data_IF_775389749617
#
_entry.id   IF_775389749617
#
_cell.length_a   1.000
_cell.length_b   1.000
_cell.length_c   1.000
_cell.angle_alpha   90.00
_cell.angle_beta   90.00
_cell.angle_gamma   90.00
#
_symmetry.space_group_name_H-M   'P 1'
#
loop_
_entity.id
_entity.type
_entity.pdbx_description
1 polymer ?
#
# COMPACT_ATOMS: atom_id res chain seq x y z
N UNK A 1 -14.66 2.48 9.70
CA UNK A 1 -14.00 1.55 10.90
C UNK A 1 -14.15 2.16 12.01
N UNK A 2 -14.00 0.88 12.93
CA UNK A 2 -13.37 1.68 14.63
C UNK A 2 -12.39 0.70 14.82
N UNK A 3 -11.93 1.69 16.35
CA UNK A 3 -10.86 1.03 16.94
C UNK A 3 -10.70 1.02 18.30
N UNK A 4 -10.17 0.58 18.98
CA UNK A 4 -10.17 0.36 20.25
C UNK A 4 -9.03 -0.41 20.86
N UNK A 5 -8.44 0.21 22.18
CA UNK A 5 -7.44 -0.36 22.90
C UNK A 5 -7.23 -1.54 23.31
N UNK A 6 -6.32 -2.60 23.05
CA UNK A 6 -5.89 -3.93 23.66
C UNK A 6 -5.22 -3.95 24.85
N UNK A 7 -5.81 -3.83 25.91
CA UNK A 7 -5.38 -4.10 27.07
C UNK A 7 -4.54 -5.04 27.74
N UNK A 8 -4.65 -6.43 26.80
CA UNK A 8 -4.43 -7.22 26.94
C UNK A 8 -3.07 -7.87 26.30
N UNK A 9 -2.49 -7.16 25.31
CA UNK A 9 -1.52 -6.83 24.38
C UNK A 9 -0.31 -6.75 24.79
N UNK A 10 0.70 -7.55 24.87
CA UNK A 10 2.13 -7.17 25.38
C UNK A 10 2.99 -5.94 24.52
N UNK A 11 2.74 -5.43 23.42
CA UNK A 11 2.87 -4.46 22.74
C UNK A 11 1.56 -3.67 22.81
N UNK A 12 1.34 -2.13 22.88
CA UNK A 12 0.55 -1.50 22.66
C UNK A 12 -0.13 -1.92 21.18
N UNK A 13 -1.67 -2.14 21.18
CA UNK A 13 -2.30 -2.45 19.65
C UNK A 13 -3.80 -1.78 20.23
N UNK A 14 -4.17 -1.80 18.73
CA UNK A 14 -5.60 -1.35 18.49
C UNK A 14 -6.32 -2.61 17.70
N UNK A 15 -7.68 -2.63 18.78
CA UNK A 15 -8.50 -3.91 17.69
C UNK A 15 -9.03 -3.20 16.94
N UNK A 16 -9.45 -3.38 15.73
CA UNK A 16 -9.79 -2.53 14.53
C UNK A 16 -10.88 -3.67 14.10
N UNK A 17 -12.07 -2.69 13.71
CA UNK A 17 -13.19 -3.05 12.78
C UNK A 17 -13.01 -2.52 11.40
N UNK A 18 -12.58 -2.86 10.38
CA UNK A 18 -12.50 -2.00 9.40
C UNK A 18 -13.47 -2.75 8.28
N UNK A 19 -13.85 -2.05 7.42
CA UNK A 19 -15.19 -2.46 6.27
C UNK A 19 -14.38 -2.97 5.06
N UNK A 20 -14.19 -4.04 4.68
CA UNK A 20 -13.46 -4.28 3.35
C UNK A 20 -14.88 -4.65 2.21
N UNK A 21 -15.79 -3.87 2.17
CA UNK A 21 -16.58 -3.57 0.84
C UNK A 21 -17.70 -5.07 1.06
N UNK A 22 -17.23 -6.11 0.04
CA UNK A 22 -18.33 -7.13 -0.43
C UNK A 22 -17.34 -8.23 -0.20
N UNK A 23 -16.14 -8.36 0.77
CA UNK A 23 -15.48 -9.03 1.29
C UNK A 23 -16.01 -8.87 3.23
N UNK A 24 -17.00 -7.94 3.45
CA UNK A 24 -17.13 -7.72 4.76
C UNK A 24 -16.50 -7.16 5.75
N UNK A 25 -17.19 -7.10 6.75
CA UNK A 25 -16.47 -6.73 7.73
C UNK A 25 -15.16 -7.62 8.88
N UNK A 26 -14.22 -6.99 8.67
CA UNK A 26 -12.96 -7.82 8.97
C UNK A 26 -12.63 -7.68 10.75
N UNK A 27 -11.76 -8.15 11.61
CA UNK A 27 -11.29 -7.57 12.78
C UNK A 27 -9.78 -8.00 12.76
N UNK A 28 -9.05 -6.74 12.97
CA UNK A 28 -7.81 -6.94 12.68
C UNK A 28 -6.69 -6.12 14.60
N UNK A 29 -5.86 -6.93 14.53
CA UNK A 29 -4.97 -6.46 15.87
C UNK A 29 -4.23 -5.59 15.40
N UNK A 30 -3.87 -4.40 15.60
CA UNK A 30 -2.35 -3.14 15.22
C UNK A 30 -1.67 -2.78 15.96
N UNK A 31 -0.41 -2.62 16.00
CA UNK A 31 0.49 -1.91 16.84
C UNK A 31 0.55 -0.11 15.94
N UNK A 32 -0.71 0.55 15.86
CA UNK A 32 -0.86 1.42 15.66
C UNK A 32 -0.63 2.99 16.78
N UNK A 33 -0.57 2.85 18.46
CA UNK A 33 -0.87 3.45 19.30
C UNK A 33 0.27 4.16 19.41
N UNK A 34 1.94 4.04 18.45
CA UNK A 34 2.83 4.80 18.65
C UNK A 34 2.69 6.20 17.93
N UNK A 35 2.02 5.68 16.83
CA UNK A 35 2.02 6.65 15.48
C UNK A 35 0.63 7.52 15.31
N UNK A 36 -0.38 6.89 16.40
CA UNK A 36 -2.02 7.29 16.10
C UNK A 36 -2.50 6.87 17.30
N UNK A 37 -3.57 8.47 17.41
CA UNK A 37 -4.72 8.18 18.74
C UNK A 37 -5.51 7.53 18.12
N UNK A 38 -6.54 6.85 18.57
CA UNK A 38 -7.71 6.13 18.28
C UNK A 38 -8.44 7.10 17.55
N UNK A 39 -8.73 8.52 17.70
CA UNK A 39 -9.75 9.32 16.90
C UNK A 39 -8.84 9.47 15.54
N UNK A 40 -7.61 9.29 15.32
CA UNK A 40 -6.84 9.59 14.34
C UNK A 40 -7.30 8.34 13.64
N UNK A 41 -7.13 7.29 13.98
CA UNK A 41 -7.45 5.97 13.20
C UNK A 41 -8.87 5.97 12.90
N UNK A 42 -10.14 6.65 13.67
CA UNK A 42 -11.06 6.33 13.04
C UNK A 42 -11.14 7.09 11.95
N UNK A 43 -12.00 6.22 10.78
CA UNK A 43 -12.36 7.20 9.31
C UNK A 43 -10.95 7.36 7.89
N UNK A 44 -9.81 6.76 8.23
CA UNK A 44 -8.80 6.68 7.71
C UNK A 44 -9.19 5.33 6.50
N UNK A 45 -8.67 5.25 5.40
CA UNK A 45 -8.51 4.39 4.59
C UNK A 45 -7.30 3.45 5.12
N UNK A 46 -7.41 2.37 4.80
CA UNK A 46 -6.28 1.25 5.58
C UNK A 46 -6.04 0.24 4.04
N UNK A 47 -4.95 0.06 4.22
CA UNK A 47 -4.72 -1.31 3.11
C UNK A 47 -4.85 -2.17 4.47
N UNK A 48 -5.20 -3.85 3.66
CA UNK A 48 -5.25 -4.71 4.30
C UNK A 48 -4.81 -6.25 3.65
N UNK A 49 -3.84 -7.70 4.36
CA UNK A 49 -4.29 -8.60 3.34
C UNK A 49 -5.81 -9.22 4.24
N UNK A 50 -6.26 -9.56 3.24
CA UNK A 50 -7.67 -10.59 3.64
C UNK A 50 -7.28 -12.05 3.48
N UNK A 51 -6.77 -12.54 2.96
CA UNK A 51 -6.64 -14.14 2.14
C UNK A 51 -5.84 -14.46 3.15
N UNK A 52 -5.25 -14.47 5.02
CA UNK A 52 -4.94 -14.96 5.66
C UNK A 52 -5.44 -15.88 6.28
N UNK A 53 -4.82 -16.97 6.74
CA UNK A 53 -5.95 -17.62 8.05
C UNK A 53 -6.01 -17.08 9.11
N UNK A 54 -7.29 -16.56 9.82
CA UNK A 54 -7.21 -16.06 11.38
C UNK A 54 -6.19 -16.36 12.32
N UNK A 55 -5.79 -15.65 12.80
CA UNK A 55 -4.69 -15.43 14.00
C UNK A 55 -4.88 -15.03 15.17
N UNK A 56 -4.64 -15.32 16.48
CA UNK A 56 -5.30 -15.34 17.96
C UNK A 56 -4.09 -14.34 18.50
N UNK A 57 -4.67 -13.34 18.86
CA UNK A 57 -3.67 -12.50 19.14
C UNK A 57 -4.30 -11.65 20.10
N UNK A 58 -3.61 -11.39 21.65
CA UNK A 58 -4.44 -11.06 22.41
C UNK A 58 -5.89 -11.05 22.88
N UNK A 59 -6.26 -12.16 22.65
CA UNK A 59 -7.70 -12.48 22.64
C UNK A 59 -8.47 -12.21 21.31
N UNK A 60 -8.33 -11.41 20.88
CA UNK A 60 -8.72 -11.26 19.59
C UNK A 60 -8.65 -12.46 18.21
N UNK A 61 -9.46 -12.88 17.48
CA UNK A 61 -9.62 -13.78 16.24
C UNK A 61 -9.03 -12.52 15.46
N UNK A 62 -8.06 -12.18 15.06
CA UNK A 62 -7.57 -11.69 13.88
C UNK A 62 -7.79 -11.55 12.58
N UNK A 63 -8.77 -11.29 11.94
CA UNK A 63 -8.95 -11.76 10.16
C UNK A 63 -8.47 -11.17 9.11
N UNK A 64 -7.62 -9.83 9.44
CA UNK A 64 -7.15 -9.03 8.71
C UNK A 64 -5.25 -8.89 9.18
N UNK A 65 -4.75 -8.90 8.14
CA UNK A 65 -3.52 -8.01 8.75
C UNK A 65 -3.73 -6.10 7.89
N UNK A 66 -3.31 -5.74 8.58
CA UNK A 66 -3.51 -4.04 8.34
C UNK A 66 -2.01 -3.99 8.09
N UNK A 67 -1.93 -3.10 6.44
CA UNK A 67 -0.30 -3.31 6.52
C UNK A 67 0.62 -1.66 6.93
N UNK A 68 1.84 -1.35 6.81
CA UNK A 68 2.05 0.09 6.93
C UNK A 68 3.76 -0.08 6.74
N UNK A 69 4.43 1.21 6.36
CA UNK A 69 6.26 1.12 6.35
C UNK A 69 6.48 1.43 7.95
N UNK A 70 7.21 1.39 8.65
CA UNK A 70 7.94 1.21 9.78
C UNK A 70 8.32 2.37 9.76
N UNK A 71 8.20 3.06 10.72
CA UNK A 71 9.36 4.36 10.88
C UNK A 71 10.94 4.24 11.55
N UNK A 72 11.65 4.79 11.88
CA UNK A 72 13.09 4.50 12.12
C UNK A 72 13.05 3.92 13.56
N UNK A 73 11.64 3.92 14.85
CA UNK A 73 11.81 3.58 15.92
C UNK A 73 10.95 1.88 15.64
N UNK A 74 10.82 1.65 14.55
CA UNK A 74 9.80 0.15 13.90
C UNK A 74 8.58 0.40 14.31
N UNK A 75 8.08 1.55 14.71
CA UNK A 75 6.39 1.43 14.89
C UNK A 75 5.80 1.67 13.22
N UNK A 76 4.34 1.57 13.23
CA UNK A 76 3.60 1.42 11.72
C UNK A 76 3.39 2.46 11.20
N UNK A 77 3.75 3.38 10.31
CA UNK A 77 2.91 4.28 9.47
C UNK A 77 1.84 3.77 8.26
N UNK A 78 0.51 4.17 8.69
CA UNK A 78 -0.62 3.44 7.56
C UNK A 78 0.35 3.72 6.10
N UNK A 79 -0.54 3.34 5.47
CA UNK A 79 -0.21 3.90 3.79
C UNK A 79 -1.46 4.32 3.09
N UNK A 80 -1.73 5.72 2.60
CA UNK A 80 -2.94 6.19 2.05
C UNK A 80 -2.52 6.31 0.25
N UNK A 81 -3.69 6.68 0.05
CA UNK A 81 -4.31 6.49 -1.98
C UNK A 81 -4.03 8.24 -1.84
N UNK A 82 -2.54 8.92 -0.77
CA UNK A 82 -2.82 10.14 -0.98
C UNK A 82 -4.26 10.59 -0.96
N UNK A 83 -4.56 12.19 -1.41
CA UNK A 83 -5.82 12.73 -1.34
C UNK A 83 -7.17 12.17 -1.82
N UNK A 84 -7.03 11.40 -2.54
CA UNK A 84 -7.88 10.45 -2.81
C UNK A 84 -8.45 8.72 -2.13
N UNK A 85 -9.94 8.69 -1.93
CA UNK A 85 -10.00 7.73 -1.05
C UNK A 85 -10.71 6.35 -2.05
N UNK A 86 -10.25 5.40 -2.16
CA UNK A 86 -11.09 4.35 -3.13
C UNK A 86 -12.28 3.76 -2.46
N UNK A 87 -12.98 3.56 -3.23
CA UNK A 87 -13.99 3.18 -2.20
C UNK A 87 -13.93 1.41 -1.62
N UNK A 88 -14.52 1.10 -0.50
CA UNK A 88 -13.97 -0.09 0.64
C UNK A 88 -14.03 -1.13 0.21
N UNK A 89 -13.41 -1.82 0.31
CA UNK A 89 -12.99 -3.65 -0.72
C UNK A 89 -12.18 -3.48 -2.09
N UNK A 90 -12.07 -2.01 -2.54
CA UNK A 90 -10.88 -2.04 -3.77
C UNK A 90 -9.67 -3.10 -3.60
N UNK A 91 -9.48 -3.63 -4.07
CA UNK A 91 -8.33 -4.29 -4.56
C UNK A 91 -6.74 -4.01 -5.17
N UNK A 92 -5.98 -4.30 -4.86
CA UNK A 92 -4.61 -3.76 -5.65
C UNK A 92 -4.66 -4.30 -7.15
N UNK A 93 -4.81 -3.47 -7.72
CA UNK A 93 -3.94 -3.74 -9.44
C UNK A 93 -3.44 -4.31 -9.72
N UNK A 94 -3.87 -5.68 -9.89
CA UNK A 94 -3.33 -6.76 -10.61
C UNK A 94 -3.32 -8.26 -9.99
N UNK A 95 -4.38 -7.76 -9.05
CA UNK A 95 -4.81 -8.90 -8.49
C UNK A 95 -6.58 -9.22 -8.86
N UNK A 96 -6.57 -10.78 -9.46
CA UNK A 96 -8.01 -11.21 -9.45
C UNK A 96 -9.23 -11.29 -8.66
N UNK A 97 -10.52 -11.29 -8.88
CA UNK A 97 -11.82 -11.05 -7.66
C UNK A 97 -11.51 -11.95 -6.64
N UNK A 98 -10.69 -13.30 -7.03
CA UNK A 98 -10.74 -14.46 -6.02
C UNK A 98 -9.63 -14.86 -6.02
N UNK A 99 -8.82 -14.26 -4.92
CA UNK A 99 -7.18 -15.24 -4.47
C UNK A 99 -7.51 -16.68 -3.40
N UNK A 100 -6.81 -17.50 -3.63
CA UNK A 100 -6.89 -18.41 -2.37
C UNK A 100 -6.07 -17.55 -1.11
N UNK A 101 -6.16 -18.77 -0.49
CA UNK A 101 -5.98 -18.66 1.20
C UNK A 101 -4.43 -18.67 1.05
N UNK A 102 -3.23 -17.85 1.12
CA UNK A 102 -2.25 -17.56 1.63
C UNK A 102 -1.78 -18.04 2.80
N UNK A 103 -0.53 -18.56 2.98
CA UNK A 103 0.31 -17.88 4.64
C UNK A 103 1.19 -17.41 4.52
N UNK A 104 1.23 -16.71 5.93
CA UNK A 104 1.53 -14.77 6.21
C UNK A 104 3.58 -15.41 5.26
N UNK A 105 3.71 -17.05 5.42
CA UNK A 105 5.48 -16.87 4.70
C UNK A 105 5.26 -16.82 3.17
N UNK A 106 3.61 -16.99 2.71
CA UNK A 106 3.97 -16.99 1.43
C UNK A 106 3.84 -14.87 1.17
N UNK A 107 2.97 -14.52 1.88
CA UNK A 107 3.13 -12.91 2.26
C UNK A 107 4.38 -12.62 2.21
N UNK A 108 5.44 -12.92 3.16
CA UNK A 108 6.87 -12.54 3.40
C UNK A 108 7.74 -12.04 2.39
N UNK A 109 7.08 -13.26 1.10
CA UNK A 109 8.05 -13.35 -0.30
C UNK A 109 7.95 -12.35 -1.01
N UNK A 110 6.61 -11.83 -0.70
CA UNK A 110 6.55 -10.46 -1.65
C UNK A 110 7.38 -9.17 -1.12
N UNK A 111 8.42 -8.55 -1.81
CA UNK A 111 9.56 -7.80 -1.63
C UNK A 111 9.09 -6.13 -1.67
N UNK A 112 7.96 -5.86 -0.97
CA UNK A 112 7.08 -4.46 -0.90
C UNK A 112 8.41 -3.51 -0.34
N UNK A 113 8.53 -2.21 -0.61
CA UNK A 113 9.38 -1.51 -0.09
C UNK A 113 8.58 -0.05 -0.71
N UNK A 114 9.36 1.00 0.20
CA UNK A 114 9.15 2.08 -0.02
C UNK A 114 10.50 2.63 -0.85
N UNK A 115 9.98 3.60 -1.88
CA UNK A 115 10.64 4.23 -2.54
C UNK A 115 9.84 6.30 -3.16
N UNK A 116 11.10 6.75 -3.25
CA UNK A 116 10.77 8.24 -3.86
C UNK A 116 10.38 8.10 -5.21
N UNK A 117 9.61 9.08 -5.83
CA UNK A 117 9.18 9.38 -7.28
C UNK A 117 10.73 10.46 -7.77
N UNK A 118 11.58 10.18 -8.65
CA UNK A 118 12.42 10.93 -9.29
C UNK A 118 11.96 11.40 -9.89
N UNK A 119 10.95 10.75 -11.37
CA UNK A 119 11.01 11.44 -12.45
C UNK A 119 9.70 10.79 -13.23
N UNK A 120 8.67 11.39 -13.51
CA UNK A 120 8.00 10.61 -14.65
C UNK A 120 7.90 10.81 -16.33
N UNK A 121 8.03 9.94 -17.09
CA UNK A 121 8.41 10.35 -18.50
C UNK A 121 7.53 9.64 -19.19
N UNK A 122 6.76 10.37 -20.01
CA UNK A 122 5.70 9.69 -20.79
C UNK A 122 6.06 9.01 -21.96
N UNK A 123 5.11 7.61 -22.65
CA UNK A 123 5.96 6.67 -23.01
C UNK A 123 5.03 7.42 -24.61
N UNK A 124 5.67 7.50 -25.41
CA UNK A 124 5.72 8.20 -26.79
C UNK A 124 4.05 7.54 -27.36
N UNK A 125 4.08 5.82 -27.14
CA UNK A 125 3.11 5.16 -27.71
C UNK A 125 1.83 4.96 -27.03
N UNK A 126 1.62 5.71 -25.73
CA UNK A 126 0.00 5.73 -24.86
C UNK A 126 0.51 7.55 -23.51
N UNK A 127 -0.32 8.09 -24.30
CA UNK A 127 -0.29 9.27 -23.66
C UNK A 127 -0.85 9.60 -22.03
N UNK A 128 -1.52 8.10 -21.48
CA UNK A 128 -1.87 7.47 -20.46
C UNK A 128 -1.22 6.51 -19.31
N UNK A 129 0.13 6.57 -19.98
CA UNK A 129 1.14 5.86 -19.80
C UNK A 129 2.67 6.16 -19.54
N UNK A 130 3.67 6.33 -18.37
CA UNK A 130 4.55 6.36 -17.46
C UNK A 130 5.57 5.67 -17.25
N UNK A 131 6.93 6.16 -17.79
CA UNK A 131 7.96 5.29 -17.08
C UNK A 131 8.21 6.22 -15.84
N UNK A 132 8.64 5.52 -14.52
CA UNK A 132 9.02 5.95 -13.35
C UNK A 132 9.79 5.89 -12.70
N UNK A 133 11.06 6.84 -12.57
CA UNK A 133 12.10 6.96 -12.10
C UNK A 133 12.11 7.16 -10.74
N UNK A 134 12.64 5.97 -9.80
CA UNK A 134 12.04 5.96 -8.46
C UNK A 134 13.83 5.50 -7.75
N UNK A 135 13.74 6.59 -6.24
CA UNK A 135 15.05 5.95 -5.68
C UNK A 135 14.33 5.18 -4.73
N UNK A 136 15.23 4.08 -4.26
CA UNK A 136 14.57 3.07 -3.28
C UNK A 136 15.77 2.44 -2.15
N UNK A 137 16.57 3.50 -2.20
CA UNK A 137 17.54 3.50 -1.37
C UNK A 137 18.89 2.77 -1.24
N UNK A 138 19.06 1.71 -0.42
CA UNK A 138 20.27 0.78 -0.65
C UNK A 138 19.94 -0.01 -1.86
N UNK A 139 18.88 -0.12 -2.58
CA UNK A 139 18.90 -1.19 -3.13
C UNK A 139 18.97 -0.50 -4.52
N UNK A 140 19.14 1.14 -4.80
CA UNK A 140 19.66 2.08 -5.92
C UNK A 140 18.24 2.59 -6.45
N UNK A 141 18.62 3.22 -7.58
CA UNK A 141 17.37 3.35 -8.79
C UNK A 141 16.75 2.50 -9.51
N UNK A 142 15.35 2.57 -9.93
CA UNK A 142 14.97 1.91 -9.93
C UNK A 142 13.82 2.27 -11.03
N UNK A 143 13.35 1.57 -11.94
CA UNK A 143 12.36 1.81 -13.06
C UNK A 143 11.19 0.87 -13.40
N UNK A 144 10.11 2.02 -13.10
CA UNK A 144 8.89 1.20 -13.15
C UNK A 144 7.62 1.71 -14.33
N UNK A 145 6.73 1.16 -14.06
CA UNK A 145 6.09 1.72 -15.20
C UNK A 145 4.28 1.92 -14.52
N UNK A 146 3.82 3.07 -14.97
CA UNK A 146 2.30 3.28 -14.36
C UNK A 146 1.21 3.36 -15.90
N UNK A 147 0.26 2.93 -15.82
CA UNK A 147 -1.30 2.97 -16.67
C UNK A 147 -1.88 3.67 -16.45
N UNK A 148 -2.83 4.05 -16.97
CA UNK A 148 -4.34 4.53 -16.78
C UNK A 148 -4.33 5.90 -15.60
N UNK A 149 -3.07 6.30 -15.72
CA UNK A 149 -2.94 7.92 -14.97
C UNK A 149 -3.17 9.06 -16.01
N UNK A 150 -3.58 10.32 -15.52
CA UNK A 150 -3.39 11.55 -16.59
C UNK A 150 -2.36 12.35 -15.97
N UNK A 151 -1.71 12.66 -17.02
CA UNK A 151 -0.51 13.55 -16.94
C UNK A 151 -0.06 14.78 -15.88
N UNK A 152 -1.61 15.04 -15.26
CA UNK A 152 -1.61 16.50 -14.03
C UNK A 152 -1.17 15.34 -12.89
N UNK A 153 -1.66 14.51 -12.63
CA UNK A 153 -2.07 13.57 -11.68
C UNK A 153 -0.22 12.70 -11.36
N UNK A 154 -0.11 12.47 -12.96
CA UNK A 154 1.24 11.93 -12.75
C UNK A 154 2.36 12.59 -12.38
N UNK A 155 2.16 14.30 -12.47
CA UNK A 155 3.36 14.78 -12.22
C UNK A 155 3.35 14.92 -10.56
N UNK A 156 2.49 14.99 -10.23
CA UNK A 156 2.21 15.17 -8.74
C UNK A 156 3.09 14.19 -7.91
N UNK A 157 3.56 12.90 -8.33
CA UNK A 157 4.05 12.06 -7.77
C UNK A 157 5.62 12.54 -7.74
N UNK A 158 6.36 13.38 -8.47
CA UNK A 158 7.49 13.12 -8.48
C UNK A 158 7.69 13.98 -6.89
N UNK A 159 8.92 13.52 -6.33
CA UNK A 159 9.01 13.89 -4.89
C UNK A 159 7.99 13.18 -3.92
N UNK A 160 7.78 12.34 -4.04
CA UNK A 160 6.14 11.88 -3.00
C UNK A 160 6.98 10.27 -2.95
N UNK A 161 6.62 9.48 -1.76
CA UNK A 161 7.24 8.16 -1.44
C UNK A 161 5.84 7.08 -2.07
N UNK A 162 6.25 6.23 -2.27
CA UNK A 162 5.04 4.89 -2.86
C UNK A 162 5.70 3.92 -2.56
N UNK A 163 4.84 2.84 -2.34
CA UNK A 163 4.83 1.09 -2.57
C UNK A 163 5.06 0.81 -3.79
N UNK A 164 6.39 -0.02 -3.69
CA UNK A 164 6.71 -0.96 -4.94
C UNK A 164 7.24 -2.48 -4.45
N UNK A 165 6.89 -2.93 -5.55
CA UNK A 165 7.18 -4.49 -5.76
C UNK A 165 8.62 -4.66 -6.35
N UNK A 166 9.95 -5.05 -5.92
CA UNK A 166 11.24 -5.03 -6.01
C UNK A 166 11.55 -6.45 -6.90
N UNK A 167 10.80 -8.02 -6.46
CA UNK A 167 11.48 -8.62 -6.45
C UNK A 167 10.64 -9.83 -7.79
N UNK A 168 10.17 -8.84 -8.95
CA UNK A 168 9.24 -9.42 -10.20
C UNK A 168 10.63 -9.49 -10.92
N UNK A 169 10.47 -10.87 -12.17
CA UNK A 169 11.15 -10.06 -13.16
C UNK A 169 11.01 -9.18 -14.13
N UNK A 170 12.18 -8.49 -14.68
CA UNK A 170 11.96 -7.21 -15.44
C UNK A 170 11.04 -7.54 -16.74
N UNK A 171 10.01 -6.28 -17.28
CA UNK A 171 9.21 -6.50 -18.11
C UNK A 171 9.41 -5.39 -19.49
N UNK A 172 9.85 -5.71 -20.36
CA UNK A 172 9.96 -4.80 -21.52
C UNK A 172 8.81 -3.82 -21.67
N UNK A 173 8.74 -2.64 -21.51
CA UNK A 173 7.81 -1.49 -21.33
C UNK A 173 8.17 -0.80 -22.88
N UNK A 174 7.42 -0.23 -23.76
CA UNK A 174 7.59 0.33 -24.38
C UNK A 174 8.93 1.37 -24.61
N UNK A 175 9.92 1.17 -25.45
CA UNK A 175 11.12 1.84 -25.47
C UNK A 175 12.56 1.67 -23.92
N UNK A 176 11.99 0.80 -22.68
CA UNK A 176 12.33 0.58 -21.53
C UNK A 176 12.36 -0.70 -21.01
N UNK A 177 13.39 -1.40 -20.37
CA UNK A 177 13.02 -2.38 -19.01
C UNK A 177 12.70 -2.04 -18.06
N UNK A 178 11.42 -2.07 -17.28
CA UNK A 178 11.01 -1.87 -16.08
C UNK A 178 11.63 -3.17 -14.89
N UNK A 179 11.63 -2.64 -14.00
CA UNK A 179 12.00 -4.09 -12.99
C UNK A 179 11.76 -3.75 -11.92
N UNK A 180 10.57 -3.09 -11.67
CA UNK A 180 10.06 -2.73 -10.30
C UNK A 180 7.71 -2.36 -10.59
N UNK A 181 7.66 -2.55 -9.78
CA UNK A 181 5.83 -2.63 -10.14
C UNK A 181 5.72 -1.60 -9.18
N UNK A 182 4.96 -0.81 -9.25
CA UNK A 182 4.45 0.68 -8.12
C UNK A 182 2.97 -0.38 -7.82
N UNK A 183 2.77 -0.23 -6.72
CA UNK A 183 1.25 -0.86 -6.00
C UNK A 183 0.86 0.03 -5.71
N UNK A 184 -0.55 -0.22 -6.86
CA UNK A 184 -1.67 1.05 -6.89
C UNK A 184 -3.20 0.18 -6.46
N UNK A 185 -4.01 1.09 -6.43
CA UNK A 185 -5.42 0.92 -6.53
C UNK A 185 -5.69 1.29 -7.77
N UNK A 186 -6.96 0.32 -8.35
CA UNK A 186 -7.82 1.30 -9.20
C UNK A 186 -9.10 1.82 -7.84
N UNK A 187 -9.76 3.10 -9.30
CA UNK A 187 -10.54 3.77 -8.89
C UNK A 187 -11.36 4.32 -9.57
N UNK A 188 -12.89 4.38 -9.75
CA UNK A 188 -13.44 5.18 -10.66
C UNK A 188 -13.77 6.32 -10.33
N UNK A 189 -13.20 7.68 -11.27
CA UNK A 189 -13.40 8.87 -10.61
C UNK A 189 -14.15 8.94 -12.49
N UNK A 190 -15.60 9.73 -12.40
CA UNK A 190 -16.20 10.54 -13.64
C UNK A 190 -16.39 9.44 -14.26
N UNK A 191 -16.43 8.31 -14.14
CA UNK A 191 -16.79 7.13 -15.81
C UNK A 191 -15.56 6.66 -16.11
N UNK A 192 -14.00 7.21 -15.23
CA UNK A 192 -13.05 7.03 -15.99
C UNK A 192 -12.19 6.07 -14.89
N UNK A 193 -11.64 4.81 -15.13
CA UNK A 193 -10.49 4.04 -14.27
C UNK A 193 -9.42 4.57 -14.19
N UNK A 194 -9.30 4.98 -13.00
CA UNK A 194 -7.15 5.87 -13.00
C UNK A 194 -7.05 4.82 -11.80
N UNK A 195 -5.56 4.97 -12.17
CA UNK A 195 -4.58 4.20 -10.93
C UNK A 195 -4.19 5.16 -9.76
N UNK A 196 -4.46 4.74 -8.95
CA UNK A 196 -3.09 5.46 -7.64
C UNK A 196 -2.37 4.67 -6.62
N UNK A 197 -1.48 4.89 -6.93
CA UNK A 197 0.44 4.46 -6.09
C UNK A 197 -0.14 4.76 -4.66
N UNK A 198 0.06 4.07 -4.01
CA UNK A 198 -0.16 3.80 -2.52
C UNK A 198 0.91 4.17 -1.90
N UNK A 199 0.90 5.46 -1.44
CA UNK A 199 2.18 6.07 -0.19
C UNK A 199 1.95 5.96 0.70
N UNK A 200 2.82 6.85 1.75
CA UNK A 200 2.64 7.07 3.37
C UNK A 200 1.65 7.99 3.89
N UNK A 201 1.26 7.47 4.54
CA UNK A 201 -0.06 8.12 5.81
C UNK A 201 0.52 9.93 5.82
N UNK A 202 -0.35 10.47 5.34
CA UNK A 202 -0.03 12.06 5.12
C UNK A 202 1.48 13.12 4.77
N UNK A 203 1.88 13.76 5.73
CA UNK A 203 3.16 14.27 5.73
C UNK A 203 4.35 13.58 6.24
N UNK A 204 4.15 12.25 6.50
CA UNK A 204 4.98 11.26 6.98
C UNK A 204 5.80 10.52 6.22
N UNK A 205 7.25 10.80 6.32
CA UNK A 205 8.09 10.14 5.40
C UNK A 205 9.06 8.71 6.06
N UNK A 206 9.25 7.89 5.93
CA UNK A 206 10.05 6.62 5.62
C UNK A 206 11.74 6.57 4.92
N UNK A 207 12.44 5.76 5.52
CA UNK A 207 13.94 5.76 4.85
C UNK A 207 13.43 5.21 3.36
N UNK A 208 14.07 5.38 2.18
CA UNK A 208 14.08 4.58 0.95
C UNK A 208 14.19 3.22 1.07
N UNK A 209 14.04 2.31 0.81
CA UNK A 209 13.87 0.63 0.83
C UNK A 209 13.65 0.08 1.95
N UNK A 210 12.62 0.86 2.95
CA UNK A 210 11.99 -0.10 3.84
C UNK A 210 11.21 -1.18 3.85
N UNK A 211 10.78 -2.10 4.26
CA UNK A 211 9.86 -3.81 3.70
C UNK A 211 8.74 -3.02 4.82
N UNK A 212 7.82 -3.40 3.71
CA UNK A 212 6.52 -3.68 4.31
C UNK A 212 5.74 -4.68 4.99
N UNK A 213 5.48 -4.33 6.12
CA UNK A 213 4.95 -4.74 7.69
C UNK A 213 4.12 -5.36 7.64
#
# INVERSE_FOLDING_TARGET
MSATPLLKARKPAYKLKVDFGELGKKVSSAQLPANYRVEQVVGKTVVGVVNLPPRRIAGVKSEALIVGFPDLEGNVFLLNTRSQQPPSGSQLAECGQQVDEITYEDFQKADIRSATVLSVEPIETNEEAFHVKLDVGEYGERLGFLSGIDRETADTLVGSQVAVLLNIEPEDIPDKQCNVILVTFFTTQCGRTIRLPLGVDGNKQVANGEKLF
#
